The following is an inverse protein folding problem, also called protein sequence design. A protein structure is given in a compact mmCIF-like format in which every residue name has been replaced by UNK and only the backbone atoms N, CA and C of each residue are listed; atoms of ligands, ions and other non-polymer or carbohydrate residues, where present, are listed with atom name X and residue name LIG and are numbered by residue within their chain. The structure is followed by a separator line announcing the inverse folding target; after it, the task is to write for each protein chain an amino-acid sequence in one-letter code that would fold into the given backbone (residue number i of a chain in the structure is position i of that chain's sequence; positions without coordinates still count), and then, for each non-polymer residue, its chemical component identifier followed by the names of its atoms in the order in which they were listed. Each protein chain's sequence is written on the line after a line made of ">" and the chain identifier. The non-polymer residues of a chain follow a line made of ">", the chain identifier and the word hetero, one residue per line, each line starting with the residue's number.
data_IF_141447869659
#
_entry.id   IF_141447869659
#
_cell.length_a   1.000
_cell.length_b   1.000
_cell.length_c   1.000
_cell.angle_alpha   90.00
_cell.angle_beta   90.00
_cell.angle_gamma   90.00
#
_symmetry.space_group_name_H-M   'P 1'
#
loop_
_entity.id
_entity.type
_entity.pdbx_description
1 polymer ?
#
# COMPACT_ATOMS: atom_id res chain seq x y z
N UNK A 1 13.29 5.99 24.33
CA UNK A 1 11.28 5.86 25.61
C UNK A 1 11.11 4.46 25.14
N UNK A 2 10.87 3.96 26.57
CA UNK A 2 11.24 2.74 27.29
C UNK A 2 9.27 1.80 26.39
N UNK A 3 9.90 1.15 25.34
CA UNK A 3 9.09 0.55 24.99
C UNK A 3 8.48 -0.65 26.17
N UNK A 4 7.18 -0.11 26.49
CA UNK A 4 6.66 -1.68 27.51
C UNK A 4 6.05 -2.56 26.77
N UNK A 5 6.55 -4.04 27.21
CA UNK A 5 6.61 -5.17 26.70
C UNK A 5 4.73 -5.38 25.62
N UNK A 6 3.59 -4.23 26.42
CA UNK A 6 2.54 -4.28 25.73
C UNK A 6 2.29 -3.70 24.55
N UNK A 7 3.05 -2.28 24.70
CA UNK A 7 2.93 -1.48 23.19
C UNK A 7 3.87 -2.73 22.29
N UNK A 8 5.00 -2.63 22.39
CA UNK A 8 5.35 -3.88 21.14
C UNK A 8 4.71 -5.15 20.56
N UNK A 9 3.45 -5.85 22.06
CA UNK A 9 2.64 -6.28 21.20
C UNK A 9 1.61 -5.86 20.00
N UNK A 10 1.35 -5.01 20.64
CA UNK A 10 0.49 -3.34 19.73
C UNK A 10 1.39 -3.52 17.91
N UNK A 11 2.17 -3.07 18.57
CA UNK A 11 3.42 -3.00 17.10
C UNK A 11 3.35 -4.03 16.51
N UNK A 12 3.61 -5.41 17.14
CA UNK A 12 3.73 -6.56 16.41
C UNK A 12 2.59 -6.71 15.77
N UNK A 13 1.24 -6.46 16.11
CA UNK A 13 0.25 -7.09 15.49
C UNK A 13 -0.58 -5.82 13.90
N UNK A 14 0.13 -4.60 14.31
CA UNK A 14 -0.42 -3.30 13.46
C UNK A 14 0.66 -3.96 12.26
N UNK A 15 1.90 -4.36 12.68
CA UNK A 15 2.96 -4.77 11.28
C UNK A 15 2.25 -5.83 10.42
N UNK A 16 2.05 -6.91 11.05
CA UNK A 16 1.38 -8.43 10.82
C UNK A 16 -0.12 -8.07 10.06
N UNK A 17 -0.62 -7.24 11.16
CA UNK A 17 -1.88 -7.28 9.60
C UNK A 17 -1.66 -6.36 8.08
N UNK A 18 -0.94 -5.46 8.49
CA UNK A 18 -0.89 -4.65 7.31
C UNK A 18 0.25 -5.41 6.17
N UNK A 19 0.89 -6.24 6.20
CA UNK A 19 1.31 -6.95 5.44
C UNK A 19 0.17 -8.09 4.97
N UNK A 20 -0.49 -8.41 5.88
CA UNK A 20 -1.26 -9.26 5.26
C UNK A 20 -2.04 -8.49 4.54
N UNK A 21 -2.29 -6.97 4.61
CA UNK A 21 -3.04 -6.14 3.61
C UNK A 21 -2.38 -5.83 2.39
N UNK A 22 -1.40 -5.53 2.30
CA UNK A 22 0.18 -5.52 1.25
C UNK A 22 -0.34 -6.71 0.73
N UNK A 23 -0.55 -8.37 1.19
CA UNK A 23 -0.30 -9.42 0.33
C UNK A 23 -1.67 -10.01 -0.55
N UNK A 24 -2.86 -9.85 0.15
CA UNK A 24 -4.18 -9.41 -0.25
C UNK A 24 -4.48 -8.41 -1.35
N UNK A 25 -4.31 -7.43 -1.58
CA UNK A 25 -3.76 -6.17 -2.49
C UNK A 25 -3.08 -6.61 -3.78
N UNK A 26 -2.10 -7.10 -3.07
CA UNK A 26 -1.17 -7.85 -4.48
C UNK A 26 -1.89 -8.96 -5.33
N UNK A 27 -2.69 -9.92 -4.26
CA UNK A 27 -3.42 -11.23 -4.89
C UNK A 27 -4.48 -10.73 -5.85
N UNK A 28 -5.14 -9.12 -5.46
CA UNK A 28 -6.15 -8.70 -5.73
C UNK A 28 -5.69 -8.19 -7.35
N UNK A 29 -4.76 -7.76 -7.29
CA UNK A 29 -4.37 -6.83 -8.65
C UNK A 29 -3.96 -7.88 -9.38
N UNK A 30 -3.72 -9.20 -9.54
CA UNK A 30 -3.67 -10.30 -10.10
C UNK A 30 -5.31 -10.66 -10.97
N UNK A 31 -6.00 -10.75 -10.22
CA UNK A 31 -7.39 -10.83 -10.28
C UNK A 31 -8.10 -9.65 -11.06
N UNK A 32 -7.65 -8.59 -11.04
CA UNK A 32 -8.06 -7.07 -11.98
C UNK A 32 -7.45 -7.17 -12.84
N UNK A 33 -6.36 -7.51 -13.20
CA UNK A 33 -5.41 -7.58 -14.42
C UNK A 33 -6.69 -7.52 -15.35
N UNK A 34 -7.74 -8.87 -16.19
CA UNK A 34 -8.08 -9.49 -17.08
C UNK A 34 -9.32 -7.73 -16.79
N UNK A 35 -10.03 -7.26 -16.31
CA UNK A 35 -11.07 -6.55 -16.66
C UNK A 35 -10.46 -4.76 -16.85
N UNK A 36 -9.03 -4.80 -16.39
CA UNK A 36 -8.04 -4.21 -16.45
C UNK A 36 -7.93 -3.43 -18.23
N UNK A 37 -6.96 -4.57 -18.39
CA UNK A 37 -6.99 -4.72 -20.00
C UNK A 37 -7.89 -4.69 -21.00
N UNK A 38 -8.84 -5.14 -20.51
CA UNK A 38 -10.40 -4.96 -21.21
C UNK A 38 -10.36 -3.44 -21.33
N UNK A 39 -10.32 -2.88 -20.42
CA UNK A 39 -10.74 -1.06 -20.01
C UNK A 39 -9.33 -0.45 -21.13
N UNK A 40 -8.33 -0.96 -20.72
CA UNK A 40 -7.07 -0.12 -21.74
C UNK A 40 -7.34 -0.78 -23.35
N UNK A 41 -7.87 -1.64 -23.65
CA UNK A 41 -7.90 -2.19 -25.18
C UNK A 41 -9.41 -1.22 -25.55
N UNK A 42 -10.38 -1.03 -24.65
CA UNK A 42 -11.30 -0.18 -25.60
C UNK A 42 -10.84 1.64 -25.33
N UNK A 43 -9.86 2.15 -24.53
CA UNK A 43 -9.11 3.58 -25.02
C UNK A 43 -9.95 4.18 -24.13
N UNK A 44 -10.47 4.29 -22.80
CA UNK A 44 -11.16 4.74 -21.93
C UNK A 44 -11.04 5.11 -20.90
N UNK A 45 -9.54 4.48 -20.98
CA UNK A 45 -8.91 4.56 -19.28
C UNK A 45 -8.43 6.45 -19.21
N UNK A 46 -7.78 6.80 -20.16
CA UNK A 46 -7.37 8.26 -20.09
C UNK A 46 -8.49 9.44 -19.61
N UNK A 47 -9.50 8.91 -19.99
CA UNK A 47 -10.92 9.87 -19.86
C UNK A 47 -11.43 9.63 -18.37
N UNK A 48 -11.01 8.37 -18.04
CA UNK A 48 -11.49 7.97 -16.47
C UNK A 48 -10.79 8.25 -15.57
N UNK A 49 -9.24 8.25 -16.01
CA UNK A 49 -8.28 8.63 -15.29
C UNK A 49 -8.26 10.56 -14.89
N UNK A 50 -8.32 10.95 -16.02
CA UNK A 50 -8.70 12.58 -15.72
C UNK A 50 -9.59 13.11 -15.20
N UNK A 51 -10.81 12.49 -14.65
CA UNK A 51 -11.78 12.47 -13.74
C UNK A 51 -11.41 12.27 -12.24
N UNK A 52 -10.30 11.01 -12.14
CA UNK A 52 -10.06 10.03 -10.61
C UNK A 52 -9.59 10.77 -10.17
N UNK A 53 -7.98 11.57 -10.88
CA UNK A 53 -6.69 12.03 -10.62
C UNK A 53 -6.76 12.48 -9.48
N UNK A 54 -7.37 13.14 -9.24
CA UNK A 54 -7.41 14.00 -7.47
C UNK A 54 -7.53 12.95 -6.43
N UNK A 55 -8.42 12.40 -6.92
CA UNK A 55 -8.66 11.13 -5.67
C UNK A 55 -7.86 9.73 -5.71
N UNK A 56 -7.39 9.63 -6.82
CA UNK A 56 -5.95 8.78 -7.07
C UNK A 56 -5.06 9.47 -6.33
N UNK A 57 -4.56 10.44 -6.23
CA UNK A 57 -3.73 10.96 -5.79
C UNK A 57 -3.51 11.98 -4.07
N UNK A 58 -4.98 11.46 -3.60
CA UNK A 58 -5.67 11.64 -1.73
C UNK A 58 -5.16 10.14 -1.53
N UNK A 59 -5.67 9.21 -2.32
CA UNK A 59 -5.67 7.88 -1.50
C UNK A 59 -4.01 7.47 -1.52
N UNK A 60 -3.21 7.68 -2.83
CA UNK A 60 -2.09 7.75 -3.18
C UNK A 60 -0.91 8.42 -1.56
N UNK A 61 -1.58 9.37 -1.22
CA UNK A 61 -0.72 10.32 0.20
C UNK A 61 -1.47 9.51 0.89
N UNK A 62 -2.63 9.11 1.15
CA UNK A 62 -3.25 8.47 3.00
C UNK A 62 -2.11 7.12 2.48
N UNK A 63 -2.10 6.22 1.62
CA UNK A 63 -1.08 5.00 1.21
C UNK A 63 -0.16 5.29 2.05
N UNK A 64 0.62 6.62 1.79
CA UNK A 64 2.40 7.06 1.80
C UNK A 64 2.61 7.00 3.18
N UNK A 65 1.45 7.87 4.04
CA UNK A 65 1.79 8.31 5.39
C UNK A 65 1.02 7.22 6.25
N UNK A 66 0.63 5.79 5.72
CA UNK A 66 0.04 4.72 6.24
C UNK A 66 1.55 3.79 6.45
N UNK A 67 2.01 3.89 5.30
CA UNK A 67 3.54 3.07 5.08
C UNK A 67 4.74 3.81 5.69
N UNK A 68 4.67 5.36 6.03
CA UNK A 68 5.53 5.71 7.06
C UNK A 68 4.99 5.60 8.41
N UNK A 69 4.14 5.25 8.53
CA UNK A 69 3.59 4.82 10.34
C UNK A 69 4.02 3.62 10.53
N UNK A 70 3.84 2.85 9.54
CA UNK A 70 3.87 1.23 9.79
C UNK A 70 5.85 1.14 10.02
N UNK A 71 6.31 1.78 8.70
CA UNK A 71 7.28 1.71 9.05
C UNK A 71 8.65 1.92 9.96
N UNK A 72 8.10 3.06 10.95
CA UNK A 72 8.60 3.99 11.69
C UNK A 72 8.14 2.84 13.01
N UNK A 73 6.93 2.73 13.75
CA UNK A 73 6.65 1.36 14.27
C UNK A 73 7.60 -0.11 14.09
N UNK A 74 7.95 -0.46 12.90
CA UNK A 74 9.05 -1.62 12.56
C UNK A 74 10.40 -1.21 12.98
N UNK A 75 11.31 0.34 12.62
CA UNK A 75 12.32 0.34 13.05
C UNK A 75 11.96 0.37 14.89
N UNK A 76 11.25 1.02 15.85
CA UNK A 76 11.08 0.81 17.41
C UNK A 76 11.32 0.10 17.59
N UNK A 77 10.37 -1.10 16.64
CA UNK A 77 10.53 -2.78 17.14
C UNK A 77 11.90 -2.96 16.81
N UNK A 78 12.45 -2.99 15.87
CA UNK A 78 13.66 -3.76 15.74
C UNK A 78 15.12 -3.16 16.46
N UNK A 79 14.97 -1.98 16.00
CA UNK A 79 15.64 -1.13 17.46
C UNK A 79 15.32 -1.73 18.92
N UNK A 80 14.32 -1.94 19.38
CA UNK A 80 14.57 -2.77 20.83
C UNK A 80 14.39 -4.09 20.79
N UNK A 81 14.72 -5.04 19.92
CA UNK A 81 15.40 -6.36 19.41
C UNK A 81 16.90 -6.20 19.31
N UNK A 82 17.23 -5.23 19.37
CA UNK A 82 18.71 -4.46 19.22
C UNK A 82 19.72 -4.95 17.90
N UNK A 83 18.40 -5.03 16.90
CA UNK A 83 18.77 -5.36 15.79
C UNK A 83 19.42 -3.32 15.12
N UNK A 84 20.99 -3.74 15.46
CA UNK A 84 21.29 -1.94 14.58
C UNK A 84 22.17 -2.34 13.57
N UNK A 85 22.48 -1.67 12.51
CA UNK A 85 23.56 -1.43 11.35
C UNK A 85 22.34 -0.92 10.27
N UNK A 86 23.43 -1.03 8.85
CA UNK A 86 23.01 -0.22 7.25
C UNK A 86 21.90 -1.11 7.13
N UNK A 87 22.10 -2.31 7.53
CA UNK A 87 21.09 -3.43 6.67
C UNK A 87 19.59 -3.34 7.65
N UNK A 88 19.36 -2.72 8.68
CA UNK A 88 18.24 -2.25 9.26
C UNK A 88 17.82 -1.26 8.32
N UNK A 89 18.36 -0.31 7.91
CA UNK A 89 18.00 0.77 7.16
C UNK A 89 17.30 0.58 5.44
N UNK A 90 17.89 -0.31 4.83
CA UNK A 90 18.06 -0.77 4.07
C UNK A 90 16.55 -1.72 3.97
N UNK A 91 16.59 -2.66 4.77
CA UNK A 91 15.29 -3.46 5.20
C UNK A 91 14.13 -2.43 5.08
N UNK A 92 14.10 -1.30 6.15
CA UNK A 92 12.79 -0.48 6.54
C UNK A 92 12.58 0.07 4.91
N UNK A 93 13.65 0.87 4.26
CA UNK A 93 13.59 1.66 2.79
C UNK A 93 13.21 0.83 2.17
N UNK A 94 13.10 -0.50 1.79
CA UNK A 94 13.02 -1.24 0.66
C UNK A 94 11.27 -1.94 0.86
N UNK A 95 10.85 -1.77 2.81
CA UNK A 95 9.82 -2.53 2.87
C UNK A 95 8.94 -1.34 2.95
N UNK A 96 9.68 0.17 3.27
CA UNK A 96 8.66 1.20 2.88
C UNK A 96 7.64 1.17 1.26
N UNK A 97 9.13 1.39 0.51
CA UNK A 97 8.79 1.19 -1.30
C UNK A 97 7.86 0.48 -1.75
N UNK A 98 8.45 -0.82 -1.28
CA UNK A 98 7.24 -2.07 -1.70
C UNK A 98 5.77 -2.12 -1.10
N UNK A 99 5.59 -1.69 -0.08
CA UNK A 99 4.33 -1.56 0.64
C UNK A 99 3.14 -0.44 -0.38
N UNK A 100 4.38 0.62 -0.16
CA UNK A 100 3.22 1.77 -0.68
C UNK A 100 3.20 1.41 -2.20
N UNK A 101 4.63 0.90 -3.19
CA UNK A 101 4.22 0.85 -4.55
C UNK A 101 2.55 0.19 -4.65
N UNK A 102 3.30 -1.15 -3.75
CA UNK A 102 1.57 -2.10 -3.88
C UNK A 102 0.52 -2.14 -3.66
N UNK A 103 0.14 -0.82 -2.44
CA UNK A 103 -0.88 -0.36 -2.45
C UNK A 103 -1.55 0.61 -3.55
N UNK A 104 -0.90 1.60 -3.89
CA UNK A 104 -0.78 2.25 -4.55
C UNK A 104 -1.16 1.92 -6.16
N UNK A 105 -0.81 1.32 -6.31
CA UNK A 105 -1.11 0.47 -7.80
C UNK A 105 -2.35 -0.53 -7.41
N UNK A 106 -2.84 -1.03 -6.38
CA UNK A 106 -4.17 -1.69 -6.23
C UNK A 106 -4.82 -0.66 -5.96
N UNK A 107 -5.11 0.74 -5.29
CA UNK A 107 -5.99 1.40 -5.09
C UNK A 107 -6.19 2.19 -6.62
N UNK A 108 -5.32 2.51 -7.70
CA UNK A 108 -5.28 2.57 -8.85
C UNK A 108 -6.41 2.20 -9.63
N UNK A 109 -5.88 0.45 -9.65
CA UNK A 109 -6.85 -0.51 -9.94
C UNK A 109 -8.08 -0.48 -10.27
N UNK A 110 -8.48 -0.71 -8.48
CA UNK A 110 -9.50 -0.88 -8.11
C UNK A 110 -10.47 0.50 -8.64
N UNK A 111 -9.70 2.00 -8.47
CA UNK A 111 -10.52 2.89 -8.59
C UNK A 111 -10.86 3.13 -10.35
N UNK A 112 -9.98 2.71 -11.52
CA UNK A 112 -10.49 2.88 -12.86
C UNK A 112 -11.45 1.58 -12.84
N UNK A 113 -11.29 0.46 -12.26
CA UNK A 113 -12.80 -0.25 -12.42
C UNK A 113 -14.29 -0.36 -11.53
N UNK A 114 -13.93 0.24 -10.54
CA UNK A 114 -15.03 0.59 -9.83
C UNK A 114 -15.96 2.45 -11.02
N UNK A 115 -14.94 3.34 -11.46
CA UNK A 115 -15.50 4.13 -12.17
C UNK A 115 -15.64 3.76 -13.37
N UNK A 116 -15.04 2.79 -14.46
CA UNK A 116 -15.67 1.78 -15.45
C UNK A 116 -17.41 1.75 -15.16
N UNK A 117 -17.07 0.58 -14.02
CA UNK A 117 -18.25 0.01 -13.86
C UNK A 117 -19.92 1.13 -13.99
N UNK A 118 -19.16 1.90 -12.94
CA UNK A 118 -20.15 3.41 -12.59
C UNK A 118 -20.38 3.98 -13.81
N UNK A 119 -20.08 4.13 -14.91
CA UNK A 119 -19.83 4.29 -16.39
C UNK A 119 -20.68 4.00 -17.10
N UNK A 120 -21.09 2.27 -16.81
CA UNK A 120 -21.40 1.41 -17.70
C UNK A 120 -20.59 1.09 -19.00
N UNK A 121 -19.35 1.01 -18.72
CA UNK A 121 -18.49 0.23 -19.41
C UNK A 121 -17.70 -1.42 -18.68
#
# INVERSE_FOLDING_TARGET
>A
MYLNYQSVIVDIFIITSFILHVFLAFGSIKTMSGPLSALLNKGVTDVIFKKVKRLIFGLSFLCLCLSCLVTWRSYELLLFLNVNGFGLYILLSTFLLYSFAILAAFTFCKLLLMTAQRSGL
#
